data_IF_435246065376
#
_entry.id   IF_435246065376
#
_cell.length_a   1.000
_cell.length_b   1.000
_cell.length_c   1.000
_cell.angle_alpha   90.00
_cell.angle_beta   90.00
_cell.angle_gamma   90.00
#
_symmetry.space_group_name_H-M   'P 1'
#
loop_
_entity.id
_entity.type
_entity.pdbx_description
1 polymer ?
#
# COMPACT_ATOMS: atom_id res chain seq x y z
N UNK A 1 6.01 -0.46 -22.53
CA UNK A 1 6.35 -0.28 -21.50
C UNK A 1 7.79 -1.05 -21.02
N UNK A 2 8.36 -2.05 -20.92
CA UNK A 2 9.40 -2.72 -21.09
C UNK A 2 10.95 -1.94 -20.88
N UNK A 3 11.34 -1.58 -21.86
CA UNK A 3 12.07 -0.58 -22.84
C UNK A 3 12.06 0.73 -21.83
N UNK A 4 11.13 1.17 -21.53
CA UNK A 4 10.98 2.06 -20.55
C UNK A 4 11.50 2.20 -19.20
N UNK A 5 11.01 1.26 -18.55
CA UNK A 5 11.12 0.76 -17.51
C UNK A 5 12.71 0.71 -17.19
N UNK A 6 13.27 -0.42 -17.80
CA UNK A 6 14.30 -0.60 -17.89
C UNK A 6 15.80 0.56 -17.75
N UNK A 7 15.36 1.09 -18.96
CA UNK A 7 15.97 2.73 -19.00
C UNK A 7 15.89 3.46 -17.88
N UNK A 8 14.55 3.34 -17.53
CA UNK A 8 14.67 4.28 -15.94
C UNK A 8 16.06 3.68 -14.84
N UNK A 9 15.65 2.91 -14.82
CA UNK A 9 16.10 1.73 -13.42
C UNK A 9 17.28 1.79 -13.93
N UNK A 10 18.25 1.57 -15.26
CA UNK A 10 19.28 2.22 -15.43
C UNK A 10 19.89 3.24 -15.27
N UNK A 11 19.35 4.48 -15.49
CA UNK A 11 19.26 6.14 -14.93
C UNK A 11 19.61 5.96 -13.52
N UNK A 12 18.20 5.54 -13.14
CA UNK A 12 18.18 5.39 -11.03
C UNK A 12 19.16 4.92 -10.90
N UNK A 13 20.04 4.19 -11.17
CA UNK A 13 21.29 3.26 -10.97
C UNK A 13 22.39 4.51 -11.10
N UNK A 14 22.85 4.83 -11.75
CA UNK A 14 23.51 5.60 -12.53
C UNK A 14 23.42 6.92 -11.90
N UNK A 15 22.63 7.13 -11.31
CA UNK A 15 22.28 8.30 -10.46
C UNK A 15 22.16 8.32 -8.97
N UNK A 16 22.37 6.92 -8.68
CA UNK A 16 22.24 6.74 -7.20
C UNK A 16 21.46 6.94 -6.10
N UNK A 17 19.91 7.02 -7.09
CA UNK A 17 18.63 7.04 -6.66
C UNK A 17 17.95 5.65 -6.29
N UNK A 18 18.30 4.68 -7.04
CA UNK A 18 18.05 3.08 -7.17
C UNK A 18 17.59 2.84 -5.88
N UNK A 19 16.43 2.90 -5.11
CA UNK A 19 16.05 1.70 -3.91
C UNK A 19 16.61 0.31 -3.92
N UNK A 20 17.83 -0.42 -3.50
CA UNK A 20 17.79 -1.50 -3.81
C UNK A 20 17.08 -2.64 -2.61
N UNK A 21 15.98 -3.50 -3.15
CA UNK A 21 15.56 -4.65 -2.28
C UNK A 21 16.69 -5.12 -1.34
N UNK A 22 15.68 -5.62 -0.11
CA UNK A 22 16.70 -6.56 0.33
C UNK A 22 17.18 -7.84 -0.58
N UNK A 23 17.80 -8.37 -0.17
CA UNK A 23 18.25 -9.32 -0.44
C UNK A 23 18.55 -10.71 0.38
N UNK A 24 18.00 -11.87 -0.13
CA UNK A 24 18.75 -13.43 0.53
C UNK A 24 19.78 -13.85 0.28
N UNK A 25 20.45 -15.04 0.82
CA UNK A 25 21.56 -15.73 0.14
C UNK A 25 20.50 -17.08 -0.68
N UNK A 26 21.50 -16.80 -2.09
CA UNK A 26 21.16 -18.54 -2.77
C UNK A 26 20.67 -19.53 -2.03
N UNK A 27 20.10 -20.41 -1.95
CA UNK A 27 19.96 -21.47 -1.28
C UNK A 27 20.84 -22.66 -2.29
N UNK A 28 21.67 -23.55 -1.23
CA UNK A 28 22.88 -24.19 -1.96
C UNK A 28 22.18 -25.45 -2.62
N UNK A 29 20.95 -25.98 -1.96
CA UNK A 29 19.88 -27.00 -2.01
C UNK A 29 18.50 -27.13 -1.36
N UNK A 30 17.73 -27.77 -1.86
CA UNK A 30 16.49 -27.43 -1.50
C UNK A 30 16.11 -28.28 -0.20
N UNK A 31 15.41 -27.91 0.84
CA UNK A 31 14.98 -27.47 2.30
C UNK A 31 13.64 -28.19 1.93
N UNK A 32 13.12 -28.83 3.27
CA UNK A 32 11.74 -29.38 3.72
C UNK A 32 11.44 -29.04 4.98
N UNK A 33 10.00 -28.41 5.01
CA UNK A 33 9.76 -27.66 6.91
C UNK A 33 9.47 -29.24 7.19
N UNK A 34 9.92 -29.09 8.15
CA UNK A 34 10.22 -30.53 9.23
C UNK A 34 9.20 -30.22 10.46
N UNK A 35 8.46 -29.24 10.98
CA UNK A 35 7.65 -29.09 12.26
C UNK A 35 6.32 -27.55 11.32
N UNK A 36 5.46 -28.07 12.09
CA UNK A 36 3.99 -27.06 12.17
C UNK A 36 4.96 -25.28 12.52
N UNK A 37 5.89 -25.28 13.39
CA UNK A 37 6.47 -24.37 13.97
C UNK A 37 6.88 -23.18 12.95
N UNK A 38 7.03 -24.11 12.03
CA UNK A 38 7.72 -23.05 10.65
C UNK A 38 6.42 -22.03 10.39
N UNK A 39 5.15 -22.28 11.03
CA UNK A 39 4.46 -21.55 10.36
C UNK A 39 4.07 -20.13 11.62
N UNK A 40 4.42 -20.73 12.95
CA UNK A 40 4.65 -19.89 14.17
C UNK A 40 3.74 -19.85 14.72
N UNK A 41 3.95 -19.62 16.39
CA UNK A 41 2.56 -19.27 16.82
C UNK A 41 2.78 -17.55 17.40
N UNK A 42 1.84 -17.21 18.33
CA UNK A 42 2.28 -15.77 19.00
C UNK A 42 2.80 -16.01 20.05
N UNK A 43 3.46 -17.19 20.65
CA UNK A 43 3.98 -17.25 22.01
C UNK A 43 5.52 -17.98 21.94
N UNK A 44 5.56 -18.67 20.08
CA UNK A 44 6.63 -19.46 20.01
C UNK A 44 7.73 -18.38 19.14
N UNK A 45 9.36 -18.97 19.66
CA UNK A 45 10.43 -18.05 18.64
C UNK A 45 10.05 -18.11 17.30
N UNK A 46 9.81 -17.06 16.46
CA UNK A 46 9.55 -16.95 15.64
C UNK A 46 10.71 -17.11 14.10
N UNK A 47 10.20 -17.67 13.87
CA UNK A 47 11.70 -18.24 12.60
C UNK A 47 11.63 -16.99 11.37
N UNK A 48 12.99 -17.24 10.22
CA UNK A 48 13.38 -16.03 9.61
C UNK A 48 11.91 -15.50 9.19
N UNK A 49 12.20 -14.30 8.13
CA UNK A 49 11.30 -13.92 7.50
C UNK A 49 11.72 -14.76 5.82
N UNK A 50 10.62 -14.88 5.13
CA UNK A 50 10.99 -15.97 4.33
C UNK A 50 11.10 -14.63 2.83
N UNK A 51 11.43 -15.42 1.49
CA UNK A 51 12.07 -14.20 0.64
C UNK A 51 10.77 -13.51 0.11
N UNK A 52 9.81 -14.43 0.12
CA UNK A 52 8.00 -13.78 -0.30
C UNK A 52 7.64 -12.49 0.79
N UNK A 53 7.75 -13.39 2.04
CA UNK A 53 7.61 -11.82 3.08
C UNK A 53 8.07 -11.50 3.13
N UNK A 54 9.38 -10.91 2.79
CA UNK A 54 10.33 -9.72 2.96
C UNK A 54 9.95 -9.08 1.29
N UNK A 55 9.72 -9.99 0.38
CA UNK A 55 9.19 -8.67 -0.81
C UNK A 55 7.88 -7.99 -0.66
N UNK A 56 7.04 -9.02 -0.24
CA UNK A 56 5.48 -7.88 0.60
C UNK A 56 5.85 -6.92 1.53
N UNK A 57 6.68 -7.19 2.35
CA UNK A 57 7.08 -5.98 3.76
C UNK A 57 7.46 -4.96 2.83
N UNK A 58 8.57 -5.08 2.12
CA UNK A 58 9.32 -4.41 1.33
C UNK A 58 8.61 -3.41 0.25
N UNK A 59 7.88 -4.25 -0.56
CA UNK A 59 7.17 -3.88 -1.54
C UNK A 59 6.09 -2.90 -1.11
N UNK A 60 5.28 -2.94 -0.31
CA UNK A 60 4.07 -2.58 0.29
C UNK A 60 4.56 -1.52 1.21
N UNK A 61 5.71 -1.49 1.56
CA UNK A 61 6.28 -0.47 2.83
C UNK A 61 6.53 1.15 1.22
N UNK A 62 7.42 0.54 0.21
CA UNK A 62 7.36 1.18 -0.89
C UNK A 62 5.58 2.11 -1.06
N UNK A 63 5.09 1.18 -1.61
CA UNK A 63 3.67 1.65 -1.55
C UNK A 63 3.17 3.16 -0.73
N UNK A 64 3.22 2.56 0.47
CA UNK A 64 2.90 3.17 1.35
C UNK A 64 3.45 4.44 1.48
N UNK A 65 4.81 4.53 1.46
CA UNK A 65 5.83 5.79 1.29
C UNK A 65 5.64 7.22 0.29
N UNK A 66 4.98 6.51 -1.07
CA UNK A 66 4.51 7.20 -1.78
C UNK A 66 3.39 7.54 -1.31
N UNK A 67 2.54 6.59 -0.85
CA UNK A 67 1.17 6.97 -0.66
C UNK A 67 1.13 8.27 0.23
N UNK A 68 2.08 8.46 1.17
CA UNK A 68 1.90 8.86 2.52
C UNK A 68 2.60 10.82 1.80
N UNK A 69 3.03 10.69 0.86
CA UNK A 69 4.01 11.97 0.21
C UNK A 69 2.54 12.54 -0.35
N UNK A 70 2.37 11.61 -1.77
CA UNK A 70 1.46 11.82 -2.14
C UNK A 70 0.40 12.72 -1.57
N UNK A 71 -0.49 11.69 -0.58
CA UNK A 71 -1.69 12.42 0.28
C UNK A 71 -1.34 13.55 1.01
N UNK A 72 -0.09 13.65 1.66
CA UNK A 72 0.49 15.08 2.00
C UNK A 72 0.05 16.45 0.79
N UNK A 73 0.71 16.08 -0.09
CA UNK A 73 0.94 16.86 -1.40
C UNK A 73 -0.08 17.29 -1.63
N UNK A 74 -1.33 16.58 -2.24
CA UNK A 74 -3.07 16.74 -1.85
C UNK A 74 -3.43 17.57 -1.16
N UNK A 75 -3.16 17.35 -0.08
CA UNK A 75 -3.60 17.82 0.92
C UNK A 75 -3.61 19.40 1.19
N UNK A 76 -2.12 19.48 0.78
CA UNK A 76 -1.59 21.35 0.80
C UNK A 76 -2.48 21.95 -0.42
N UNK A 77 -2.85 21.62 -1.33
CA UNK A 77 -3.25 21.73 -2.35
C UNK A 77 -4.82 22.05 -2.77
N UNK A 78 -5.70 21.04 -2.05
CA UNK A 78 -7.08 20.63 -1.77
C UNK A 78 -7.81 21.77 -1.17
N UNK A 79 -9.21 22.20 -1.84
CA UNK A 79 -9.82 23.41 -1.92
C UNK A 79 -10.73 23.10 -0.41
N UNK A 80 -11.30 21.89 -0.95
CA UNK A 80 -12.28 21.36 0.08
C UNK A 80 -11.83 20.40 1.43
N UNK A 81 -12.57 21.13 2.14
CA UNK A 81 -12.06 20.78 3.49
C UNK A 81 -11.70 19.40 4.18
N UNK A 82 -13.32 18.97 3.41
CA UNK A 82 -13.42 17.45 3.86
C UNK A 82 -12.16 16.26 2.79
N UNK A 83 -11.91 17.15 1.69
CA UNK A 83 -10.94 16.40 1.42
C UNK A 83 -10.02 16.15 1.27
N UNK A 84 -9.59 17.47 1.98
CA UNK A 84 -8.29 17.89 2.52
C UNK A 84 -7.77 17.16 3.94
N UNK A 85 -9.29 17.24 4.98
CA UNK A 85 -8.88 15.97 6.19
C UNK A 85 -8.72 14.72 5.89
N UNK A 86 -9.81 14.19 4.40
CA UNK A 86 -9.29 13.17 3.88
C UNK A 86 -8.00 12.37 3.23
N UNK A 87 -7.46 13.23 2.78
CA UNK A 87 -5.82 12.67 2.43
C UNK A 87 -4.87 12.94 3.74
N UNK A 88 -5.27 14.03 4.75
CA UNK A 88 -4.61 13.93 5.85
C UNK A 88 -4.89 12.56 6.75
N UNK A 89 -5.70 12.26 6.72
CA UNK A 89 -5.92 10.50 7.00
C UNK A 89 -5.31 9.74 6.35
N UNK A 90 -4.65 9.94 5.34
CA UNK A 90 -4.59 8.89 4.03
C UNK A 90 -3.18 9.07 4.84
N UNK A 91 -2.16 10.17 5.06
CA UNK A 91 -1.07 10.65 5.22
C UNK A 91 -0.37 9.97 6.40
N UNK A 92 -0.99 10.27 7.40
CA UNK A 92 -1.08 9.64 8.51
C UNK A 92 -1.11 7.84 8.63
N UNK A 93 -2.07 7.25 7.56
CA UNK A 93 -2.27 5.66 7.57
C UNK A 93 -0.79 5.40 7.38
N UNK A 94 -0.89 6.11 5.75
CA UNK A 94 0.07 5.42 5.33
C UNK A 94 1.42 5.71 5.85
N UNK A 95 1.99 6.56 7.03
CA UNK A 95 2.89 7.27 7.94
C UNK A 95 3.20 5.61 8.59
N UNK A 96 2.10 5.34 9.86
CA UNK A 96 1.87 4.01 10.59
C UNK A 96 2.30 3.06 10.23
N UNK A 97 1.54 2.79 8.67
CA UNK A 97 1.96 1.47 8.17
C UNK A 97 3.52 1.28 7.69
N UNK A 98 4.54 2.39 6.93
CA UNK A 98 5.72 2.36 6.59
C UNK A 98 6.70 2.11 7.32
N UNK A 99 6.59 3.02 8.93
CA UNK A 99 6.91 2.46 10.18
C UNK A 99 6.55 1.33 10.64
N UNK A 100 5.76 0.50 10.58
CA UNK A 100 5.44 -0.84 11.18
C UNK A 100 6.27 -1.97 10.15
N UNK A 101 6.30 -1.53 8.91
CA UNK A 101 7.03 -2.60 7.83
C UNK A 101 8.64 -1.96 8.03
N UNK A 102 9.12 -1.39 7.76
CA UNK A 102 10.33 -0.58 8.81
C UNK A 102 10.26 -1.70 9.96
N UNK A 103 10.14 -1.22 10.98
CA UNK A 103 10.34 -1.89 12.09
C UNK A 103 10.35 -3.44 11.53
N UNK A 104 9.36 -4.44 10.98
CA UNK A 104 9.61 -5.70 10.88
C UNK A 104 11.05 -6.01 9.90
N UNK A 105 11.10 -5.37 8.82
CA UNK A 105 12.24 -5.91 8.29
C UNK A 105 13.88 -5.58 8.97
N UNK A 106 13.65 -4.45 10.15
CA UNK A 106 14.72 -3.84 10.83
C UNK A 106 14.76 -4.94 12.05
N UNK A 107 13.99 -5.62 12.18
CA UNK A 107 13.90 -6.86 13.59
C UNK A 107 14.85 -8.20 12.65
N UNK A 108 14.21 -8.06 11.35
CA UNK A 108 14.95 -9.15 10.85
C UNK A 108 16.43 -8.86 10.33
N UNK A 109 16.87 -7.50 10.21
CA UNK A 109 18.04 -7.20 10.04
C UNK A 109 18.42 -7.15 8.68
N UNK A 110 17.22 -6.53 7.90
CA UNK A 110 17.18 -6.14 6.53
C UNK A 110 16.71 -4.44 6.84
N UNK A 111 17.26 -3.98 5.21
CA UNK A 111 17.48 -2.81 4.53
C UNK A 111 15.94 -2.14 4.64
N UNK A 112 15.83 -1.05 5.20
CA UNK A 112 14.74 -0.25 5.08
C UNK A 112 14.25 0.20 4.06
N UNK A 113 12.91 0.99 3.75
CA UNK A 113 12.11 2.09 2.88
C UNK A 113 12.70 3.18 3.17
N UNK A 114 13.11 3.97 2.32
CA UNK A 114 13.12 5.36 2.48
C UNK A 114 12.16 5.91 1.99
N UNK A 115 11.84 6.97 2.97
CA UNK A 115 10.76 8.01 3.15
C UNK A 115 10.67 8.85 2.00
N UNK A 116 9.31 9.17 1.16
CA UNK A 116 9.81 10.36 -0.28
C UNK A 116 9.43 11.88 0.57
N UNK A 117 9.59 12.23 1.99
CA UNK A 117 9.27 13.64 2.48
C UNK A 117 9.62 14.59 1.92
N UNK A 118 10.72 14.14 1.71
CA UNK A 118 11.46 15.62 1.17
C UNK A 118 11.29 16.34 -0.27
N UNK A 119 10.26 15.08 -0.65
CA UNK A 119 9.93 15.62 -2.31
C UNK A 119 8.84 16.49 -2.61
N UNK A 120 8.25 16.11 -1.40
CA UNK A 120 6.81 17.54 -1.00
C UNK A 120 7.44 18.39 -0.89
N UNK A 121 6.95 19.52 -2.08
CA UNK A 121 7.68 20.68 -2.08
C UNK A 121 6.52 22.09 -1.33
N UNK A 122 7.33 23.09 -1.05
CA UNK A 122 6.32 24.57 -0.95
C UNK A 122 5.04 24.56 -1.58
N UNK A 123 4.80 24.22 -3.09
CA UNK A 123 4.23 24.43 -4.01
C UNK A 123 2.85 24.42 -3.50
N UNK A 124 2.04 25.75 -3.59
CA UNK A 124 0.36 25.74 -3.57
C UNK A 124 -0.22 25.56 -4.62
N UNK A 125 -0.02 25.68 -5.60
CA UNK A 125 -0.76 25.53 -6.61
C UNK A 125 -1.24 24.26 -6.90
N UNK A 126 -2.09 23.92 -7.35
CA UNK A 126 -2.88 22.93 -7.53
C UNK A 126 -2.52 22.09 -8.78
N UNK A 127 -2.22 20.74 -8.95
CA UNK A 127 -1.98 20.55 -10.36
C UNK A 127 -3.33 20.10 -11.17
N UNK A 128 -4.34 19.33 -10.01
CA UNK A 128 -5.30 18.80 -9.95
C UNK A 128 -6.97 19.36 -9.37
N UNK A 129 -8.04 19.17 -10.02
CA UNK A 129 -9.24 19.85 -8.88
C UNK A 129 -9.60 18.21 -7.60
N UNK A 130 -9.92 18.94 -6.77
CA UNK A 130 -10.27 17.75 -5.89
C UNK A 130 -11.20 16.56 -6.14
N UNK A 131 -11.75 17.00 -7.09
CA UNK A 131 -12.37 15.27 -7.82
C UNK A 131 -11.36 14.51 -8.14
N UNK A 132 -10.48 15.14 -8.76
CA UNK A 132 -9.22 14.45 -9.79
C UNK A 132 -8.44 13.44 -8.82
N UNK A 133 -7.98 14.71 -7.69
CA UNK A 133 -7.03 13.61 -6.70
C UNK A 133 -8.14 12.87 -5.75
N UNK A 134 -8.91 13.77 -5.69
CA UNK A 134 -9.47 12.28 -4.49
C UNK A 134 -9.99 11.00 -5.25
N UNK A 135 -10.60 11.25 -6.51
CA UNK A 135 -10.50 9.91 -7.45
C UNK A 135 -9.25 9.24 -7.04
N UNK A 136 -7.79 9.54 -7.33
CA UNK A 136 -6.75 8.93 -7.62
C UNK A 136 -5.85 8.32 -6.46
N UNK A 137 -6.63 8.99 -5.46
CA UNK A 137 -6.20 8.59 -3.92
C UNK A 137 -7.16 7.16 -3.65
N UNK A 138 -8.25 7.39 -4.08
CA UNK A 138 -9.21 6.16 -3.71
C UNK A 138 -9.32 5.13 -5.22
N UNK A 139 -8.17 4.85 -5.80
CA UNK A 139 -7.63 4.39 -7.04
C UNK A 139 -6.22 3.68 -5.77
N UNK A 140 -5.29 4.80 -5.70
CA UNK A 140 -4.47 4.23 -4.92
C UNK A 140 -4.61 2.80 -3.32
N UNK A 141 -5.75 3.74 -2.74
CA UNK A 141 -6.72 2.87 -1.43
C UNK A 141 -6.84 1.60 -2.28
N UNK A 142 -7.89 1.34 -3.27
CA UNK A 142 -8.41 -0.07 -4.00
C UNK A 142 -7.04 -0.55 -4.00
N UNK A 143 -5.86 -0.35 -4.73
CA UNK A 143 -4.85 -0.42 -5.13
C UNK A 143 -3.90 -1.75 -3.64
N UNK A 144 -3.93 -0.49 -2.70
CA UNK A 144 -3.89 -0.94 -1.33
C UNK A 144 -4.15 -2.02 -0.86
N UNK A 145 -5.14 -2.00 -0.85
CA UNK A 145 -6.54 -3.15 -0.70
C UNK A 145 -5.70 -4.69 -0.94
N UNK A 146 -5.93 -4.61 -2.31
CA UNK A 146 -5.40 -5.74 -3.40
C UNK A 146 -4.14 -6.29 -2.89
N UNK A 147 -3.24 -5.15 -3.06
CA UNK A 147 -1.81 -5.56 -2.60
C UNK A 147 -1.56 -6.64 -1.24
N UNK A 148 -2.17 -5.54 0.16
CA UNK A 148 -2.68 -6.81 1.53
C UNK A 148 -3.32 -7.93 1.23
N UNK A 149 -4.41 -8.13 0.15
CA UNK A 149 -5.38 -9.24 -0.18
C UNK A 149 -4.00 -10.61 -0.59
N UNK A 150 -3.23 -10.20 -1.34
CA UNK A 150 -2.36 -10.71 -1.87
C UNK A 150 -0.85 -11.53 -0.89
N UNK A 151 -0.52 -10.51 -0.07
CA UNK A 151 0.01 -10.65 0.75
C UNK A 151 -0.03 -11.33 1.93
N UNK A 152 -1.57 -11.75 2.68
CA UNK A 152 -1.85 -12.09 3.17
C UNK A 152 -1.95 -13.94 2.78
N UNK A 153 -2.28 -13.76 1.31
CA UNK A 153 -1.90 -15.21 0.92
C UNK A 153 -0.57 -16.48 0.79
N UNK A 154 0.47 -14.92 0.45
CA UNK A 154 2.08 -14.66 0.16
C UNK A 154 2.43 -15.67 1.81
N UNK A 155 1.88 -14.36 2.95
CA UNK A 155 2.72 -14.87 3.84
C UNK A 155 1.95 -16.22 4.48
N UNK A 156 3.10 -17.28 5.45
CA UNK A 156 3.24 -18.32 5.97
C UNK A 156 3.16 -17.79 7.39
N UNK A 157 4.56 -17.18 7.60
CA UNK A 157 4.34 -16.62 8.94
C UNK A 157 2.98 -16.14 10.05
N UNK A 158 2.82 -16.81 10.76
CA UNK A 158 1.41 -16.19 11.27
C UNK A 158 0.92 -14.65 11.63
N UNK A 159 2.04 -14.11 12.46
CA UNK A 159 2.31 -12.75 12.82
C UNK A 159 2.40 -12.10 11.47
N UNK A 160 3.34 -12.14 10.36
CA UNK A 160 3.09 -11.14 9.41
C UNK A 160 1.65 -11.89 8.41
N UNK A 161 1.08 -12.61 8.58
CA UNK A 161 -0.05 -12.64 7.94
C UNK A 161 -1.02 -11.80 8.51
N UNK A 162 -1.45 -11.92 9.36
CA UNK A 162 -2.54 -11.34 10.70
C UNK A 162 -2.39 -10.14 10.63
N UNK A 163 -0.55 -9.33 10.63
CA UNK A 163 -0.67 -7.57 10.49
C UNK A 163 -1.54 -7.53 9.13
N UNK A 164 -0.91 -8.65 8.00
CA UNK A 164 -1.38 -8.32 6.59
C UNK A 164 -3.04 -7.77 6.58
N UNK A 165 -3.78 -9.04 7.32
CA UNK A 165 -5.39 -9.05 7.47
C UNK A 165 -5.87 -7.29 7.83
N UNK A 166 -5.04 -7.05 9.41
CA UNK A 166 -5.77 -5.73 10.08
C UNK A 166 -5.91 -4.50 8.86
N UNK A 167 -4.05 -4.46 8.63
CA UNK A 167 -4.40 -3.58 7.44
C UNK A 167 -5.08 -3.47 6.02
N UNK A 168 -5.79 -4.90 5.77
CA UNK A 168 -6.91 -5.22 4.73
C UNK A 168 -8.14 -4.46 5.16
N UNK A 169 -8.56 -4.69 6.15
CA UNK A 169 -9.27 -4.30 7.39
C UNK A 169 -9.72 -2.56 7.01
N UNK A 170 -8.49 -2.30 7.56
CA UNK A 170 -8.35 -0.89 7.74
C UNK A 170 -8.49 0.13 6.37
N UNK A 171 -7.54 -0.60 4.92
CA UNK A 171 -7.88 -0.03 4.14
C UNK A 171 -9.07 0.02 3.36
N UNK A 172 -9.92 -1.10 3.49
CA UNK A 172 -11.33 -1.13 3.28
C UNK A 172 -12.31 -0.11 3.41
N UNK A 173 -11.49 -0.08 5.24
CA UNK A 173 -12.92 1.43 6.36
C UNK A 173 -12.07 2.96 5.22
N UNK A 174 -11.16 2.83 5.12
CA UNK A 174 -10.50 4.29 4.36
C UNK A 174 -10.56 4.19 2.82
N UNK A 175 -11.12 3.14 2.40
CA UNK A 175 -11.51 3.75 0.84
C UNK A 175 -13.11 3.74 0.64
N UNK A 176 -13.91 2.83 1.49
CA UNK A 176 -15.51 3.43 2.41
C UNK A 176 -15.64 4.50 2.54
N UNK A 177 -14.72 5.50 3.41
CA UNK A 177 -14.79 6.81 3.44
C UNK A 177 -14.40 7.56 2.24
N UNK A 178 -13.68 7.40 1.74
CA UNK A 178 -13.71 8.22 0.54
C UNK A 178 -14.86 7.54 -0.79
N UNK A 179 -15.14 6.78 -1.02
CA UNK A 179 -16.59 6.33 -1.45
C UNK A 179 -17.71 7.07 -1.26
N UNK A 180 -17.85 7.27 0.21
CA UNK A 180 -18.59 8.01 1.00
C UNK A 180 -18.80 9.78 1.04
N UNK A 181 -17.49 9.96 0.99
CA UNK A 181 -17.17 11.60 0.25
C UNK A 181 -17.34 11.94 -1.19
N UNK A 182 -16.76 11.22 -1.80
CA UNK A 182 -17.26 11.22 -3.24
C UNK A 182 -18.62 11.38 -3.56
N UNK A 183 -19.47 10.20 -3.15
CA UNK A 183 -21.05 10.34 -2.88
C UNK A 183 -21.59 11.51 -2.52
N UNK A 184 -21.02 12.36 -1.29
CA UNK A 184 -21.31 13.38 -0.62
C UNK A 184 -21.01 14.85 -1.68
N UNK A 185 -19.83 14.80 -2.32
CA UNK A 185 -19.64 15.62 -3.11
C UNK A 185 -20.19 15.44 -4.72
N UNK A 186 -20.61 14.61 -4.61
CA UNK A 186 -21.62 14.43 -6.30
C UNK A 186 -20.36 14.26 -7.53
N UNK A 187 -19.50 13.66 -6.84
CA UNK A 187 -18.21 13.01 -7.97
C UNK A 187 -17.99 11.72 -8.37
N UNK A 188 -18.90 10.14 -7.59
CA UNK A 188 -18.76 8.97 -7.64
C UNK A 188 -20.01 9.07 -8.61
N UNK A 189 -19.30 8.28 -9.72
CA UNK A 189 -19.62 7.41 -11.13
C UNK A 189 -20.34 6.33 -10.45
N UNK A 190 -21.53 6.32 -10.71
CA UNK A 190 -21.93 4.87 -11.02
C UNK A 190 -21.62 3.83 -12.00
N UNK A 191 -21.43 2.53 -11.63
CA UNK A 191 -20.76 1.76 -12.87
C UNK A 191 -21.80 0.82 -13.12
N UNK A 192 -22.35 0.22 -14.31
CA UNK A 192 -23.14 -0.23 -15.11
C UNK A 192 -23.64 -1.55 -13.75
N UNK A 193 -25.23 -1.16 -13.75
CA UNK A 193 -25.05 -2.17 -12.33
C UNK A 193 -26.40 -3.85 -13.55
N UNK A 194 -26.53 -4.68 -12.91
CA UNK A 194 -26.78 -5.20 -13.35
C UNK A 194 -28.50 -5.54 -13.21
N UNK A 195 -29.45 -6.10 -14.31
CA UNK A 195 -30.86 -5.13 -13.76
C UNK A 195 -31.45 -5.88 -12.90
N UNK A 196 -32.02 -5.60 -12.49
CA UNK A 196 -33.11 -6.22 -10.68
C UNK A 196 -34.14 -7.17 -11.94
N UNK A 197 -33.67 -8.64 -11.31
CA UNK A 197 -34.62 -9.42 -11.83
C UNK A 197 -36.16 -9.70 -11.14
N UNK A 198 -35.73 -8.76 -9.98
CA UNK A 198 -36.98 -9.45 -8.92
C UNK A 198 -38.08 -8.02 -9.40
N UNK A 199 -37.78 -6.94 -9.93
CA UNK A 199 -38.90 -5.71 -10.74
C UNK A 199 -39.11 -6.03 -12.37
N UNK A 200 -38.47 -7.22 -12.78
CA UNK A 200 -38.33 -7.43 -14.49
C UNK A 200 -39.97 -7.49 -14.58
N UNK A 201 -40.79 -8.31 -13.80
CA UNK A 201 -42.40 -8.43 -14.24
C UNK A 201 -43.20 -7.87 -13.71
N UNK A 202 -42.53 -6.32 -12.46
CA UNK A 202 -43.66 -5.17 -11.84
C UNK A 202 -43.74 -4.48 -13.09
N UNK A 203 -44.64 -4.34 -14.31
CA UNK A 203 -45.29 -3.03 -15.26
C UNK A 203 -46.14 -2.58 -14.50
#
# INVERSE_FOLDING_TARGET
>A
MKKIELKTTDLMLSKGLYTRPPSVPIPKSVEFVKSDKFFGNFFDSKRPLSAPEIYQLFTIAEGNALGKATSMAFSQVAQDKKVKDYFLKGKETAQKNVKLFNDMLLEADLPTVKTYDGEVTESTVSPFSDRLMLFQESLMASAGIGNYGLAVAQSKRKDVGLTFVRLFGEAIEYSTKGGKLMVEQGWMEQPPLASNRDHLSET
#
